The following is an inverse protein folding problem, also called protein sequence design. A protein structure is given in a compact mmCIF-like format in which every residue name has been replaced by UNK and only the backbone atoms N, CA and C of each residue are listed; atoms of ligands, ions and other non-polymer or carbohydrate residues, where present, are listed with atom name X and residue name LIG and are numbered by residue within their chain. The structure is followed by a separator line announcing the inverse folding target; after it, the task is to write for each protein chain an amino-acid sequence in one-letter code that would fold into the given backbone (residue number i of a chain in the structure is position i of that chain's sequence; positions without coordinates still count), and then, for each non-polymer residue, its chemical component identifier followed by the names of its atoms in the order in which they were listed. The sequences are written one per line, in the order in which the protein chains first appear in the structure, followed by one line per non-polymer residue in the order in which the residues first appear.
data_IF_834724274734
#
_entry.id   IF_834724274734
#
_cell.length_a   1.000
_cell.length_b   1.000
_cell.length_c   1.000
_cell.angle_alpha   90.00
_cell.angle_beta   90.00
_cell.angle_gamma   90.00
#
_symmetry.space_group_name_H-M   'P 1'
#
loop_
_entity.id
_entity.type
_entity.pdbx_description
1 polymer ?
#
# COMPACT_ATOMS: atom_id res chain seq x y z
N UNK A 1 43.95 -58.67 22.09
CA UNK A 1 44.49 -57.75 20.85
C UNK A 1 43.03 -57.60 20.35
N UNK A 2 41.73 -57.86 20.66
CA UNK A 2 40.62 -57.43 20.12
C UNK A 2 39.92 -56.20 20.34
N UNK A 3 39.65 -55.87 21.57
CA UNK A 3 39.51 -54.57 22.62
C UNK A 3 40.37 -53.43 22.12
N UNK A 4 41.44 -52.88 21.98
CA UNK A 4 42.13 -52.15 21.43
C UNK A 4 41.78 -51.74 20.02
N UNK A 5 41.82 -52.84 18.62
CA UNK A 5 41.44 -52.65 18.02
C UNK A 5 39.70 -51.89 17.75
N UNK A 6 39.02 -52.60 18.35
CA UNK A 6 37.49 -52.08 18.72
C UNK A 6 37.38 -50.11 19.12
N UNK A 7 38.25 -50.16 20.08
CA UNK A 7 38.59 -48.89 20.29
C UNK A 7 38.82 -47.83 19.44
N UNK A 8 39.96 -47.91 18.68
CA UNK A 8 40.46 -47.22 17.68
C UNK A 8 39.44 -46.98 16.53
N UNK A 9 39.13 -48.21 16.13
CA UNK A 9 37.44 -47.95 15.06
C UNK A 9 36.24 -47.35 15.48
N UNK A 10 35.81 -47.26 17.08
CA UNK A 10 34.47 -46.79 17.21
C UNK A 10 35.09 -44.46 17.14
N UNK A 11 36.71 -44.64 17.29
CA UNK A 11 37.11 -42.71 17.39
C UNK A 11 36.99 -42.54 16.14
N UNK A 12 37.50 -43.77 15.07
CA UNK A 12 37.19 -43.20 13.96
C UNK A 12 35.78 -42.68 13.29
N UNK A 13 35.16 -43.73 14.04
CA UNK A 13 34.04 -43.65 13.36
C UNK A 13 32.84 -42.46 13.98
N UNK A 14 33.12 -42.01 15.15
CA UNK A 14 32.54 -41.06 15.75
C UNK A 14 32.84 -39.19 15.19
N UNK A 15 34.16 -39.20 14.68
CA UNK A 15 35.08 -38.07 14.04
C UNK A 15 34.07 -38.08 12.34
N UNK A 16 34.28 -39.24 11.76
CA UNK A 16 33.37 -39.07 10.39
C UNK A 16 31.84 -38.74 10.61
N UNK A 17 31.11 -39.36 12.23
CA UNK A 17 29.95 -38.95 12.05
C UNK A 17 29.73 -37.25 12.91
N UNK A 18 30.69 -37.19 13.32
CA UNK A 18 30.87 -35.26 14.18
C UNK A 18 31.20 -34.65 12.83
N UNK A 19 32.15 -34.75 12.04
CA UNK A 19 32.06 -34.10 10.39
C UNK A 19 30.80 -34.26 9.66
N UNK A 20 30.31 -35.37 9.82
CA UNK A 20 28.75 -35.25 8.87
C UNK A 20 28.00 -34.38 9.52
N UNK A 21 27.75 -34.53 10.80
CA UNK A 21 27.08 -33.83 11.29
C UNK A 21 27.08 -32.20 11.20
N UNK A 22 28.40 -31.86 11.44
CA UNK A 22 28.95 -30.50 11.07
C UNK A 22 28.49 -30.03 9.38
N UNK A 23 28.83 -30.77 8.70
CA UNK A 23 28.07 -30.64 7.44
C UNK A 23 26.91 -30.77 7.04
N UNK A 24 26.18 -31.49 7.49
CA UNK A 24 24.75 -31.20 7.58
C UNK A 24 23.76 -29.89 8.38
N UNK A 25 24.66 -29.84 9.67
CA UNK A 25 24.14 -28.39 10.40
C UNK A 25 24.31 -27.17 8.90
N UNK A 26 25.60 -27.08 8.53
CA UNK A 26 26.17 -26.24 7.78
C UNK A 26 24.43 -26.15 6.55
N UNK A 27 24.74 -26.99 5.62
CA UNK A 27 23.63 -27.25 4.70
C UNK A 27 22.13 -26.54 5.12
N UNK A 28 21.76 -27.26 6.43
CA UNK A 28 20.75 -26.89 6.84
C UNK A 28 20.09 -25.38 7.48
N UNK A 29 21.51 -24.42 7.88
CA UNK A 29 22.06 -23.16 8.03
C UNK A 29 21.36 -22.55 6.80
N UNK A 30 22.62 -23.21 5.56
CA UNK A 30 22.29 -22.16 4.24
C UNK A 30 20.93 -22.38 3.66
N UNK A 31 20.26 -23.28 3.71
CA UNK A 31 18.40 -23.13 3.52
C UNK A 31 17.82 -22.39 4.54
N UNK A 32 17.93 -22.54 5.56
CA UNK A 32 17.32 -21.69 6.78
C UNK A 32 17.46 -19.97 6.32
N UNK A 33 18.50 -19.72 5.82
CA UNK A 33 19.01 -18.34 5.68
C UNK A 33 17.90 -17.83 4.81
N UNK A 34 18.20 -18.71 3.40
CA UNK A 34 17.35 -18.59 1.98
C UNK A 34 16.17 -18.54 2.44
N UNK A 35 15.31 -19.12 3.00
CA UNK A 35 13.79 -19.22 3.49
C UNK A 35 13.54 -18.41 4.10
N UNK A 36 14.23 -17.42 5.06
CA UNK A 36 13.98 -16.65 5.77
C UNK A 36 14.37 -14.98 5.25
N UNK A 37 14.93 -15.44 4.19
CA UNK A 37 15.41 -13.58 3.29
C UNK A 37 13.98 -13.53 2.41
N UNK A 38 13.73 -15.23 1.87
CA UNK A 38 12.83 -14.89 0.84
C UNK A 38 11.18 -14.63 1.34
N UNK A 39 10.97 -15.60 2.69
CA UNK A 39 10.09 -14.96 3.32
C UNK A 39 10.07 -13.27 4.02
N UNK A 40 11.45 -12.64 4.37
CA UNK A 40 11.29 -11.64 4.99
C UNK A 40 11.28 -9.94 3.74
N UNK A 41 11.43 -10.90 2.59
CA UNK A 41 11.22 -10.00 1.25
C UNK A 41 9.74 -10.20 1.16
N UNK A 42 9.18 -11.39 0.76
CA UNK A 42 7.39 -11.08 0.68
C UNK A 42 6.99 -10.50 1.75
N UNK A 43 6.91 -10.83 2.99
CA UNK A 43 6.38 -9.71 3.74
C UNK A 43 6.52 -8.42 3.63
N UNK A 44 7.88 -7.56 3.25
CA UNK A 44 7.86 -6.49 2.78
C UNK A 44 6.96 -6.18 1.78
N UNK A 45 6.68 -7.17 0.58
CA UNK A 45 6.30 -6.71 -0.51
C UNK A 45 4.58 -6.67 -0.32
N UNK A 46 4.33 -7.55 0.66
CA UNK A 46 2.74 -7.98 0.77
C UNK A 46 2.46 -6.41 2.21
N UNK A 47 3.11 -6.00 2.93
CA UNK A 47 3.63 -4.99 3.56
C UNK A 47 2.99 -3.39 3.00
N UNK A 48 3.65 -3.24 1.38
CA UNK A 48 3.69 -2.42 0.27
C UNK A 48 2.20 -2.25 -0.39
N UNK A 49 1.45 -3.78 -0.55
CA UNK A 49 0.40 -3.26 -1.41
C UNK A 49 -0.54 -3.33 -0.34
N UNK A 50 -0.29 -3.77 1.08
CA UNK A 50 -1.35 -3.27 1.76
C UNK A 50 -1.32 -1.66 2.42
N UNK A 51 -0.82 -1.13 2.33
CA UNK A 51 -0.54 0.22 2.18
C UNK A 51 -1.26 1.34 1.15
N UNK A 52 -0.45 0.46 -0.15
CA UNK A 52 -1.38 1.10 -1.59
C UNK A 52 -2.89 0.70 -1.21
N UNK A 53 -3.01 -0.39 -0.89
CA UNK A 53 -4.87 -0.75 -0.59
C UNK A 53 -5.54 0.25 0.05
N UNK A 54 -4.45 0.39 1.60
CA UNK A 54 -5.17 1.58 2.84
C UNK A 54 -5.27 2.72 1.78
N UNK A 55 -4.40 3.31 1.02
CA UNK A 55 -4.13 4.31 0.72
C UNK A 55 -5.63 5.02 -0.76
N UNK A 56 -6.04 3.25 -1.66
CA UNK A 56 -6.71 3.54 -2.13
C UNK A 56 -7.95 3.60 -1.70
N UNK A 57 -8.53 2.43 -0.68
CA UNK A 57 -9.76 3.06 0.19
C UNK A 57 -10.03 3.64 1.05
N UNK A 58 -9.10 4.69 1.43
CA UNK A 58 -9.08 6.45 1.60
C UNK A 58 -9.53 7.32 0.72
N UNK A 59 -8.74 7.33 -0.12
CA UNK A 59 -9.28 7.89 -1.27
C UNK A 59 -10.70 7.85 -1.69
N UNK A 60 -11.02 6.52 -2.66
CA UNK A 60 -12.53 5.97 -2.53
C UNK A 60 -13.50 6.55 -1.42
N UNK A 61 -13.26 6.42 -0.04
CA UNK A 61 -13.85 7.02 1.36
C UNK A 61 -14.02 8.53 1.08
N UNK A 62 -13.28 9.08 1.13
CA UNK A 62 -12.78 10.54 0.07
C UNK A 62 -14.41 10.98 -0.69
N UNK A 63 -13.79 10.17 -1.70
CA UNK A 63 -14.79 10.37 -2.98
C UNK A 63 -15.99 10.29 -2.70
N UNK A 64 -16.55 8.96 -1.80
CA UNK A 64 -17.71 8.86 -1.36
C UNK A 64 -18.83 9.58 -0.61
N UNK A 65 -17.86 10.25 0.31
CA UNK A 65 -18.65 10.96 1.20
C UNK A 65 -18.43 12.51 0.75
N UNK A 66 -17.62 12.76 -0.13
CA UNK A 66 -18.05 14.25 -1.72
C UNK A 66 -19.06 13.86 -2.20
N UNK A 67 -19.56 13.00 -2.85
CA UNK A 67 -20.39 12.59 -3.94
C UNK A 67 -22.03 12.33 -2.62
N UNK A 68 -21.76 11.69 -1.61
CA UNK A 68 -22.75 12.15 -1.00
C UNK A 68 -23.53 13.21 -0.04
N UNK A 69 -22.52 14.15 0.17
CA UNK A 69 -22.70 15.82 0.20
C UNK A 69 -23.25 16.19 -0.78
N UNK A 70 -22.79 16.09 -1.97
CA UNK A 70 -23.61 16.73 -3.35
C UNK A 70 -24.78 16.44 -3.51
N UNK A 71 -24.82 15.10 -3.38
CA UNK A 71 -26.27 14.76 -2.85
C UNK A 71 -27.39 15.15 -2.36
N UNK A 72 -27.04 15.68 -0.80
CA UNK A 72 -27.62 16.05 0.21
C UNK A 72 -28.14 17.51 -0.22
N UNK A 73 -27.00 18.15 -0.73
CA UNK A 73 -27.16 19.52 -0.82
C UNK A 73 -28.03 19.73 -2.83
N UNK A 74 -28.12 18.77 -3.42
CA UNK A 74 -29.23 18.80 -4.28
C UNK A 74 -30.52 18.24 -3.85
N UNK A 75 -30.38 17.42 -2.65
CA UNK A 75 -31.38 17.00 -2.22
C UNK A 75 -32.67 18.52 -1.58
N UNK A 76 -31.66 18.76 -0.69
CA UNK A 76 -31.88 20.09 0.49
C UNK A 76 -32.39 21.23 -0.84
N UNK A 77 -31.76 21.32 -1.95
CA UNK A 77 -32.05 22.75 -2.78
C UNK A 77 -32.88 21.89 -3.49
N UNK A 78 -33.73 20.78 -3.86
CA UNK A 78 -34.64 20.42 -4.70
C UNK A 78 -36.14 20.55 -3.58
N UNK A 79 -35.81 20.28 -2.55
CA UNK A 79 -36.92 20.69 -0.82
C UNK A 79 -37.46 21.87 -1.02
N UNK A 80 -36.08 23.14 -1.43
CA UNK A 80 -36.48 24.64 -0.73
C UNK A 80 -37.00 25.20 -1.95
N UNK A 81 -37.28 24.87 -3.26
CA UNK A 81 -37.75 24.93 -4.18
C UNK A 81 -36.77 25.56 -5.17
N UNK A 82 -35.49 25.11 -5.56
CA UNK A 82 -34.23 25.98 -5.99
C UNK A 82 -34.46 24.49 -7.45
N UNK A 83 -34.06 25.38 -8.84
CA UNK A 83 -34.39 24.24 -9.64
C UNK A 83 -32.94 24.56 -10.69
N UNK A 84 -32.45 23.37 -11.09
CA UNK A 84 -30.77 23.36 -11.58
C UNK A 84 -30.93 24.20 -12.55
N UNK A 85 -29.87 25.24 -12.73
CA UNK A 85 -29.81 26.16 -13.87
C UNK A 85 -29.09 25.29 -14.58
N UNK A 86 -29.66 25.08 -15.90
CA UNK A 86 -29.09 24.22 -17.39
C UNK A 86 -27.97 25.17 -18.04
N UNK A 87 -28.20 26.74 -18.31
CA UNK A 87 -27.48 27.03 -19.25
C UNK A 87 -27.59 28.62 -18.20
N UNK A 88 -26.24 29.58 -18.17
CA UNK A 88 -25.78 30.70 -17.66
C UNK A 88 -25.13 31.65 -18.74
N UNK A 89 -26.20 32.12 -19.31
CA UNK A 89 -25.91 33.14 -20.10
C UNK A 89 -25.20 34.56 -19.88
N UNK A 90 -24.49 34.81 -19.97
CA UNK A 90 -23.95 36.26 -19.09
C UNK A 90 -24.15 37.45 -20.38
N UNK A 91 -24.62 38.35 -20.40
CA UNK A 91 -24.69 39.62 -20.83
C UNK A 91 -23.65 39.92 -20.74
N UNK A 92 -22.62 40.62 -21.43
CA UNK A 92 -21.85 41.42 -21.37
C UNK A 92 -22.74 43.01 -21.79
N UNK A 93 -22.61 43.73 -20.56
CA UNK A 93 -23.29 45.32 -20.74
C UNK A 93 -22.05 45.97 -21.31
N UNK A 94 -21.66 46.33 -22.50
CA UNK A 94 -20.91 47.60 -23.02
C UNK A 94 -21.62 48.83 -22.19
N UNK A 95 -20.19 49.23 -21.65
CA UNK A 95 -20.12 50.38 -20.72
C UNK A 95 -20.96 51.71 -21.63
N UNK A 96 -21.83 51.78 -20.25
CA UNK A 96 -23.09 53.16 -20.56
C UNK A 96 -21.57 54.56 -21.22
N UNK A 97 -22.10 55.03 -21.79
CA UNK A 97 -21.76 56.22 -22.35
C UNK A 97 -22.54 57.38 -21.42
N UNK A 98 -22.02 57.71 -19.94
CA UNK A 98 -22.35 58.28 -19.19
C UNK A 98 -22.89 60.00 -19.92
N UNK A 99 -23.99 60.80 -20.11
CA UNK A 99 -23.58 62.07 -20.57
C UNK A 99 -23.05 63.07 -19.61
N UNK A 100 -21.83 63.38 -20.28
CA UNK A 100 -21.08 64.59 -20.23
C UNK A 100 -21.77 65.77 -20.22
N UNK A 101 -22.42 66.45 -19.22
CA UNK A 101 -22.83 67.42 -18.56
C UNK A 101 -21.62 69.08 -18.26
N UNK A 102 -21.48 69.37 -20.43
CA UNK A 102 -20.89 70.86 -20.27
C UNK A 102 -21.67 72.03 -19.46
N UNK A 103 -21.36 72.27 -18.64
CA UNK A 103 -21.68 73.57 -17.65
C UNK A 103 -20.41 74.82 -18.28
N UNK A 104 -20.41 75.64 -18.77
CA UNK A 104 -20.03 76.99 -18.80
C UNK A 104 -20.03 77.69 -17.57
#
# INVERSE_FOLDING_TARGET
MNILLSFSYQRKLVWVASILLIVLLLSLYIVQVNLLTGSAFNISSLEGQLKELRESNKSLERIYMETIQLRNLDELASVMGFEKIGYVSYIKVIDTAVAQNLSE
#
